data_IF_776647859195
#
_entry.id   IF_776647859195
#
_cell.length_a   1.000
_cell.length_b   1.000
_cell.length_c   1.000
_cell.angle_alpha   90.00
_cell.angle_beta   90.00
_cell.angle_gamma   90.00
#
_symmetry.space_group_name_H-M   'P 1'
#
loop_
_entity.id
_entity.type
_entity.pdbx_description
1 polymer ?
#
# COMPACT_ATOMS: atom_id res chain seq x y z
N UNK A 1 9.25 2.05 7.22
CA UNK A 1 9.22 0.89 6.82
C UNK A 1 10.00 0.91 5.45
N UNK A 2 11.05 -0.29 5.76
CA UNK A 2 11.78 -0.78 4.52
C UNK A 2 11.70 -2.33 4.19
N UNK A 3 12.91 -2.98 3.61
CA UNK A 3 13.13 -4.21 3.83
C UNK A 3 13.17 -4.86 5.13
N UNK A 4 13.74 -3.84 6.12
CA UNK A 4 13.88 -4.66 7.41
C UNK A 4 12.84 -3.66 7.92
N UNK A 5 12.17 -4.36 9.09
CA UNK A 5 11.38 -3.53 10.25
C UNK A 5 12.02 -3.57 11.67
N UNK A 6 12.30 -2.07 11.30
CA UNK A 6 13.25 -1.87 13.01
C UNK A 6 12.00 -1.26 13.84
N UNK A 7 12.27 -1.71 15.22
CA UNK A 7 11.55 -0.85 16.32
C UNK A 7 12.55 -0.73 17.25
N UNK A 8 12.12 0.68 18.15
CA UNK A 8 12.93 1.06 19.50
C UNK A 8 11.74 1.61 20.32
N UNK A 9 11.84 0.87 21.72
CA UNK A 9 11.03 0.56 23.14
C UNK A 9 11.53 1.09 23.56
N UNK A 10 11.22 2.47 24.50
CA UNK A 10 11.73 3.23 25.43
C UNK A 10 10.57 3.36 26.76
N UNK A 11 11.47 2.65 27.84
CA UNK A 11 11.04 2.21 28.92
C UNK A 11 11.86 3.49 30.22
N UNK A 12 11.63 5.00 30.36
CA UNK A 12 12.20 5.60 31.46
C UNK A 12 13.92 5.94 30.49
N UNK A 13 14.57 5.47 30.81
CA UNK A 13 15.78 5.52 30.53
C UNK A 13 16.52 4.39 29.76
N UNK A 14 15.76 3.46 29.75
CA UNK A 14 15.98 2.06 29.18
C UNK A 14 15.33 1.84 27.44
N UNK A 15 16.36 1.46 26.90
CA UNK A 15 15.79 1.43 25.48
C UNK A 15 16.08 0.01 24.97
N UNK A 16 15.08 -0.74 24.00
CA UNK A 16 14.78 -1.88 23.29
C UNK A 16 14.95 -2.02 22.48
N UNK A 17 15.93 -2.19 21.32
CA UNK A 17 15.67 -2.52 20.00
C UNK A 17 15.20 -3.77 19.60
N UNK A 18 14.70 -3.77 18.53
CA UNK A 18 14.82 -5.16 18.00
C UNK A 18 14.17 -4.75 16.26
N UNK A 19 14.70 -5.95 15.27
CA UNK A 19 14.66 -6.12 13.76
C UNK A 19 13.96 -7.40 13.56
N UNK A 20 13.23 -6.67 12.36
CA UNK A 20 13.08 -8.29 11.54
C UNK A 20 12.63 -8.42 9.99
N UNK A 21 12.82 -9.07 9.46
CA UNK A 21 12.45 -9.45 7.45
C UNK A 21 11.00 -8.54 7.35
N UNK A 22 10.63 -7.71 6.54
CA UNK A 22 9.42 -7.34 6.65
C UNK A 22 9.63 -7.53 5.26
N UNK A 23 10.56 -7.29 4.04
CA UNK A 23 10.67 -7.30 2.39
C UNK A 23 10.04 -5.97 1.93
N UNK A 24 10.13 -5.81 0.77
CA UNK A 24 10.05 -3.92 -0.14
C UNK A 24 9.16 -3.86 -0.43
N UNK A 25 7.91 -5.02 0.17
CA UNK A 25 6.71 -4.05 -0.65
C UNK A 25 5.86 -2.39 -0.58
N UNK A 26 6.35 -1.99 0.87
CA UNK A 26 6.38 -0.58 1.23
C UNK A 26 6.81 0.42 0.55
N UNK A 27 8.11 -0.46 -0.54
CA UNK A 27 9.04 0.43 -0.77
C UNK A 27 9.04 0.41 -2.69
N UNK A 28 7.98 -0.15 -2.95
CA UNK A 28 7.33 -0.55 -3.97
C UNK A 28 8.20 -1.90 -5.15
N UNK A 29 9.05 -2.35 -4.19
CA UNK A 29 9.35 -3.72 -4.35
C UNK A 29 8.78 -5.12 -4.19
N UNK A 30 9.42 -6.12 -5.54
CA UNK A 30 8.57 -7.09 -5.72
C UNK A 30 6.84 -7.22 -6.03
N UNK A 31 6.33 -5.82 -6.56
CA UNK A 31 5.06 -5.16 -7.02
C UNK A 31 5.18 -4.67 -8.34
N UNK A 32 4.07 -5.55 -9.14
CA UNK A 32 4.68 -5.46 -11.00
C UNK A 32 4.79 -4.05 -11.23
N UNK A 33 3.56 -2.83 -10.56
CA UNK A 33 3.37 -1.89 -10.59
C UNK A 33 3.59 -0.91 -9.75
N UNK A 34 4.73 -1.25 -8.83
CA UNK A 34 5.52 -1.14 -7.61
C UNK A 34 6.89 -0.13 -7.94
N UNK A 35 6.72 1.05 -7.17
CA UNK A 35 8.03 2.13 -6.89
C UNK A 35 7.69 2.96 -5.73
N UNK A 36 9.58 2.86 -5.51
CA UNK A 36 9.64 4.32 -4.84
C UNK A 36 8.57 6.18 -4.82
N UNK A 37 8.53 6.62 -4.02
CA UNK A 37 7.93 7.88 -3.81
C UNK A 37 8.92 8.82 -5.00
N UNK A 38 8.05 8.79 -6.51
CA UNK A 38 8.66 9.73 -7.66
C UNK A 38 7.66 10.26 -8.00
N UNK A 39 7.66 11.44 -8.81
CA UNK A 39 6.70 12.58 -9.62
C UNK A 39 5.72 10.98 -10.69
N UNK A 40 4.29 11.19 -10.24
CA UNK A 40 3.48 9.91 -11.14
C UNK A 40 3.27 8.91 -10.38
N UNK A 41 3.88 8.58 -9.28
CA UNK A 41 3.55 7.58 -8.59
C UNK A 41 2.45 7.61 -8.12
N UNK A 42 1.34 6.87 -8.00
CA UNK A 42 0.03 7.05 -6.76
C UNK A 42 0.44 7.14 -5.48
N UNK A 43 -0.13 8.18 -4.71
CA UNK A 43 0.30 7.72 -3.22
C UNK A 43 -0.76 8.00 -2.35
N UNK A 44 -1.75 8.19 -2.93
CA UNK A 44 -3.22 8.32 -1.89
C UNK A 44 -4.43 7.66 -2.97
N UNK A 45 -4.83 6.70 -2.65
CA UNK A 45 -6.11 5.95 -3.14
C UNK A 45 -7.31 6.05 -2.15
N UNK A 46 -8.33 7.04 -2.62
CA UNK A 46 -9.93 6.34 -2.28
C UNK A 46 -10.42 5.66 -3.08
N UNK A 47 -11.56 5.03 -2.57
CA UNK A 47 -12.56 4.40 -3.34
C UNK A 47 -14.25 5.02 -2.28
N UNK A 48 -14.80 5.93 -3.68
CA UNK A 48 -16.23 6.31 -3.15
C UNK A 48 -17.15 6.37 -4.00
N UNK A 49 -18.34 6.01 -3.78
CA UNK A 49 -19.50 5.76 -4.50
C UNK A 49 -19.22 5.31 -5.66
N UNK A 50 -18.24 3.65 -5.43
CA UNK A 50 -18.33 2.95 -6.62
C UNK A 50 -16.98 3.22 -7.49
N UNK A 51 -16.56 4.58 -7.60
CA UNK A 51 -15.10 5.31 -8.22
C UNK A 51 -13.85 5.27 -7.37
N UNK A 52 -12.63 5.26 -8.43
CA UNK A 52 -11.25 5.13 -7.61
C UNK A 52 -11.03 6.69 -7.65
N UNK A 53 -10.54 7.11 -6.63
CA UNK A 53 -9.92 8.30 -6.65
C UNK A 53 -8.63 8.34 -6.24
N UNK A 54 -7.39 8.90 -7.67
CA UNK A 54 -5.95 8.23 -7.40
C UNK A 54 -5.80 9.79 -7.82
N UNK A 55 -4.95 9.88 -6.47
CA UNK A 55 -3.74 10.96 -6.48
C UNK A 55 -2.26 10.92 -6.67
N UNK A 56 -1.36 11.29 -7.51
CA UNK A 56 -0.07 11.16 -7.86
C UNK A 56 0.91 12.02 -7.18
N UNK A 57 2.22 12.01 -7.21
CA UNK A 57 2.91 12.32 -6.68
C UNK A 57 3.85 14.14 -7.77
N UNK A 58 2.98 14.99 -7.64
CA UNK A 58 3.32 15.99 -8.47
C UNK A 58 2.22 16.37 -9.47
N UNK A 59 1.11 15.53 -9.18
CA UNK A 59 0.05 15.59 -10.26
C UNK A 59 0.53 15.32 -11.62
N UNK A 60 1.16 14.29 -12.11
CA UNK A 60 1.79 13.91 -13.24
C UNK A 60 0.75 12.97 -13.53
N UNK A 61 0.61 12.12 -15.09
CA UNK A 61 0.13 11.30 -15.32
C UNK A 61 0.98 9.83 -14.48
N UNK A 62 -0.22 9.21 -14.12
CA UNK A 62 -0.02 7.64 -13.35
C UNK A 62 1.46 6.92 -13.94
N UNK A 63 2.03 6.85 -13.71
CA UNK A 63 2.94 5.54 -14.30
C UNK A 63 3.37 4.26 -12.95
N UNK A 64 2.87 4.48 -11.80
CA UNK A 64 3.47 3.48 -11.09
C UNK A 64 2.54 3.46 -9.70
N UNK A 65 2.57 2.47 -8.47
CA UNK A 65 2.26 2.78 -7.04
C UNK A 65 3.09 3.14 -6.09
N UNK A 66 3.42 3.66 -5.06
CA UNK A 66 4.19 4.18 -4.54
C UNK A 66 3.66 3.27 -2.82
N UNK A 67 4.50 3.03 -1.94
CA UNK A 67 4.45 2.48 -0.92
C UNK A 67 2.71 2.44 -0.18
N UNK A 68 2.52 4.31 0.19
CA UNK A 68 1.49 4.81 0.94
C UNK A 68 0.36 4.35 -0.19
N UNK A 69 0.16 4.26 -1.47
CA UNK A 69 -0.86 4.09 -2.24
C UNK A 69 -0.99 2.57 -2.81
N UNK A 70 -0.46 2.11 -2.24
CA UNK A 70 0.13 0.74 -1.99
C UNK A 70 -1.16 0.30 -0.68
N UNK A 71 -0.74 0.71 0.43
CA UNK A 71 -1.18 0.45 1.64
C UNK A 71 -3.21 1.51 1.61
N UNK A 72 -2.81 2.31 1.00
CA UNK A 72 -4.53 2.78 0.78
C UNK A 72 -5.23 1.87 -0.39
N UNK A 73 -4.85 1.52 -1.40
CA UNK A 73 -5.14 0.69 -2.45
C UNK A 73 -5.64 -0.87 -1.04
N UNK A 74 -4.85 -1.29 -0.79
CA UNK A 74 -5.06 -2.78 0.30
C UNK A 74 -6.24 -2.23 1.29
N UNK A 75 -6.29 -1.15 1.55
CA UNK A 75 -7.51 -0.84 3.10
C UNK A 75 -8.85 -0.84 2.06
N UNK A 76 -8.93 0.20 0.94
CA UNK A 76 -9.94 -0.37 0.32
C UNK A 76 -10.37 -1.39 -0.43
N UNK A 77 -9.98 -2.57 -1.22
CA UNK A 77 -10.11 -3.98 -1.63
C UNK A 77 -10.63 -4.44 -0.34
N UNK A 78 -9.80 -4.29 0.91
CA UNK A 78 -10.22 -5.04 1.83
C UNK A 78 -12.63 -4.54 2.63
N UNK A 79 -12.00 -3.06 2.49
CA UNK A 79 -12.98 -1.87 3.23
C UNK A 79 -14.31 -2.31 1.93
N UNK A 80 -13.74 -2.46 1.23
CA UNK A 80 -15.48 -2.96 0.14
C UNK A 80 -15.48 -4.73 0.18
N UNK A 81 -15.08 -4.90 0.61
CA UNK A 81 -14.88 -6.89 0.87
C UNK A 81 -14.49 -7.47 -0.89
N UNK A 82 -13.72 -6.78 -1.92
CA UNK A 82 -13.05 -6.95 -2.91
C UNK A 82 -12.03 -8.01 -2.77
N UNK A 83 -11.36 -7.89 -1.87
CA UNK A 83 -9.90 -9.03 -1.04
C UNK A 83 -10.87 -9.33 0.43
N UNK A 84 -10.57 -10.98 0.61
CA UNK A 84 -10.69 -11.01 1.85
C UNK A 84 -9.23 -11.07 2.49
N UNK A 85 -9.55 -11.48 4.21
CA UNK A 85 -8.64 -11.20 4.81
C UNK A 85 -6.94 -12.00 5.21
N UNK A 86 -7.58 -12.98 3.97
CA UNK A 86 -6.20 -13.72 3.32
C UNK A 86 -5.31 -13.42 2.39
N UNK A 87 -6.15 -12.21 1.46
CA UNK A 87 -5.88 -11.49 0.43
C UNK A 87 -6.54 -12.25 -1.03
N UNK A 88 -7.05 -13.03 -0.64
CA UNK A 88 -7.89 -13.76 -2.03
C UNK A 88 -8.26 -12.62 -2.57
N UNK A 89 -8.79 -12.65 -3.73
CA UNK A 89 -9.64 -11.57 -4.94
C UNK A 89 -11.12 -12.54 -4.49
N UNK A 90 -12.33 -11.86 -4.75
CA UNK A 90 -13.74 -12.14 -5.15
C UNK A 90 -13.52 -11.99 -6.65
N UNK A 91 -13.50 -13.04 -6.90
CA UNK A 91 -13.71 -12.95 -8.92
C UNK A 91 -14.90 -12.57 -9.32
N UNK A 92 -16.14 -13.27 -8.60
CA UNK A 92 -17.36 -12.76 -8.47
C UNK A 92 -17.81 -11.44 -9.14
N UNK A 93 -16.82 -10.31 -7.93
CA UNK A 93 -17.38 -9.26 -7.78
C UNK A 93 -16.37 -8.43 -8.14
N UNK A 94 -15.52 -8.59 -8.91
CA UNK A 94 -14.41 -7.92 -10.05
C UNK A 94 -14.71 -7.86 -10.92
N UNK A 95 -15.78 -9.19 -11.48
CA UNK A 95 -15.72 -9.33 -13.30
C UNK A 95 -16.94 -8.47 -13.40
N UNK A 96 -17.81 -8.06 -12.81
CA UNK A 96 -19.11 -7.26 -12.57
C UNK A 96 -18.98 -6.12 -13.18
N UNK A 97 -17.55 -5.37 -13.07
CA UNK A 97 -17.33 -4.42 -13.66
C UNK A 97 -16.29 -3.94 -14.79
N UNK A 98 -17.07 -5.01 -15.61
CA UNK A 98 -16.19 -5.12 -16.77
C UNK A 98 -17.24 -4.67 -18.46
#
# INVERSE_FOLDING_TARGET
MGTNGEMIFKRGERLICTSTAAGPAFEGGNIECGSGSTRGAISIVNYVDGAWDLQTIGAAAPVSICGSGILDLMAALVGEGLIDETGLMDDERIDDDR
#
